data_IF_320537753065
#
_entry.id   IF_320537753065
#
_cell.length_a   1.000
_cell.length_b   1.000
_cell.length_c   1.000
_cell.angle_alpha   90.00
_cell.angle_beta   90.00
_cell.angle_gamma   90.00
#
_symmetry.space_group_name_H-M   'P 1'
#
loop_
_entity.id
_entity.type
_entity.pdbx_description
1 polymer ?
#
# COMPACT_ATOMS: atom_id res chain seq x y z
N UNK A 1 34.07 -10.19 -18.15
CA UNK A 1 32.76 -10.16 -17.66
C UNK A 1 32.77 -9.48 -16.78
N UNK A 2 32.39 -8.13 -16.52
CA UNK A 2 32.57 -7.30 -15.92
C UNK A 2 31.89 -7.00 -14.60
N UNK A 3 32.01 -7.79 -13.60
CA UNK A 3 31.00 -7.66 -12.15
C UNK A 3 30.28 -5.80 -12.13
N UNK A 4 29.23 -5.88 -12.67
CA UNK A 4 28.79 -4.60 -12.54
C UNK A 4 27.97 -4.48 -11.07
N UNK A 5 29.46 -4.01 -10.06
CA UNK A 5 28.64 -3.96 -8.68
C UNK A 5 27.66 -2.60 -8.75
N UNK A 6 26.62 -2.79 -8.09
CA UNK A 6 25.64 -2.16 -7.69
C UNK A 6 26.34 -0.61 -6.59
N UNK A 7 25.71 0.08 -7.07
CA UNK A 7 26.19 1.61 -6.04
C UNK A 7 25.56 1.25 -4.69
N UNK A 8 26.11 1.04 -3.89
CA UNK A 8 25.60 0.87 -2.57
C UNK A 8 24.82 2.76 -2.46
N UNK A 9 22.92 2.55 -2.07
CA UNK A 9 22.78 3.26 -1.80
C UNK A 9 21.33 3.88 -2.69
N UNK A 10 21.39 3.97 -4.03
CA UNK A 10 20.56 4.39 -4.98
C UNK A 10 19.35 4.21 -4.17
N UNK A 11 18.81 5.13 -3.61
CA UNK A 11 17.04 5.04 -3.79
C UNK A 11 16.49 5.28 -4.27
N UNK A 12 15.53 4.77 -4.76
CA UNK A 12 14.74 4.69 -6.20
C UNK A 12 14.15 6.23 -6.16
N UNK A 13 13.99 7.41 -7.18
CA UNK A 13 13.13 8.33 -6.74
C UNK A 13 11.90 7.92 -6.53
N UNK A 14 10.83 8.70 -6.34
CA UNK A 14 9.74 8.70 -6.09
C UNK A 14 8.71 8.10 -7.32
N UNK A 15 8.80 8.80 -8.20
CA UNK A 15 8.48 8.88 -9.23
C UNK A 15 8.45 7.17 -9.93
N UNK A 16 10.09 6.94 -9.60
CA UNK A 16 9.72 5.22 -10.13
C UNK A 16 8.96 4.51 -8.79
N UNK A 17 9.19 4.84 -7.92
CA UNK A 17 8.41 3.84 -6.79
C UNK A 17 7.00 3.97 -7.32
N UNK A 18 6.52 4.82 -7.58
CA UNK A 18 4.97 5.21 -8.03
C UNK A 18 4.48 4.61 -9.09
N UNK A 19 5.53 4.09 -10.06
CA UNK A 19 5.23 2.97 -11.18
C UNK A 19 5.48 0.93 -10.62
N UNK A 20 6.29 1.42 -9.25
CA UNK A 20 6.46 -0.13 -9.25
C UNK A 20 5.84 -0.69 -7.88
N UNK A 21 5.40 0.08 -7.33
CA UNK A 21 4.16 0.08 -5.53
C UNK A 21 2.86 0.49 -6.30
N UNK A 22 1.61 0.04 -5.90
CA UNK A 22 0.61 0.47 -5.58
C UNK A 22 0.67 1.28 -4.42
N UNK A 23 -0.32 2.64 -4.87
CA UNK A 23 -0.26 3.95 -3.84
C UNK A 23 -0.25 3.56 -2.41
N UNK A 24 -1.43 2.86 -2.04
CA UNK A 24 -1.21 2.43 -0.56
C UNK A 24 -0.07 1.19 0.10
N UNK A 25 0.85 1.04 -0.85
CA UNK A 25 1.63 -0.01 0.16
C UNK A 25 3.54 1.36 0.37
N UNK A 26 3.30 2.48 -0.31
CA UNK A 26 3.75 3.81 -0.95
C UNK A 26 3.21 3.71 0.99
N UNK A 27 2.20 4.29 0.77
CA UNK A 27 1.66 4.84 2.26
C UNK A 27 2.69 4.28 3.27
N UNK A 28 1.78 2.81 3.43
CA UNK A 28 2.33 1.89 4.42
C UNK A 28 3.80 1.74 4.34
N UNK A 29 4.49 2.18 3.62
CA UNK A 29 6.08 2.35 3.88
C UNK A 29 6.77 3.87 4.04
N UNK A 30 5.64 5.18 4.16
CA UNK A 30 5.70 6.10 4.60
C UNK A 30 5.33 6.30 5.88
N UNK A 31 4.36 5.41 6.33
CA UNK A 31 3.90 5.16 7.97
C UNK A 31 5.07 4.67 8.72
N UNK A 32 5.27 3.50 8.64
CA UNK A 32 6.37 2.64 8.50
C UNK A 32 7.96 3.53 8.84
N UNK A 33 8.08 4.64 8.15
CA UNK A 33 9.23 5.07 8.54
C UNK A 33 8.89 6.29 9.62
N UNK A 34 7.83 6.60 9.47
CA UNK A 34 7.53 8.05 10.52
C UNK A 34 7.85 7.36 11.82
N UNK A 35 7.14 5.95 11.69
CA UNK A 35 7.68 5.51 13.25
C UNK A 35 9.18 5.04 13.64
N UNK A 36 9.58 4.56 12.31
CA UNK A 36 11.44 4.37 12.35
C UNK A 36 12.47 5.30 13.48
N UNK A 37 11.93 6.64 12.62
CA UNK A 37 13.01 8.03 12.59
C UNK A 37 11.80 8.43 13.70
N UNK A 38 11.05 8.10 14.54
CA UNK A 38 10.78 8.67 15.66
C UNK A 38 10.00 10.14 15.43
N UNK A 39 9.17 10.73 14.28
CA UNK A 39 8.63 11.64 13.81
C UNK A 39 7.36 11.67 14.28
N UNK A 40 7.86 12.16 16.08
CA UNK A 40 6.22 11.89 16.73
C UNK A 40 5.20 12.68 16.42
N UNK A 41 5.57 13.85 15.95
CA UNK A 41 4.56 15.24 15.36
C UNK A 41 3.97 14.03 14.32
N UNK A 42 4.25 13.46 13.28
CA UNK A 42 3.04 12.95 12.72
C UNK A 42 2.39 11.57 12.74
N UNK A 43 2.18 11.59 14.53
CA UNK A 43 1.82 10.21 14.68
C UNK A 43 0.45 10.57 14.84
N UNK A 44 -0.02 11.61 15.15
CA UNK A 44 -1.56 11.49 14.69
C UNK A 44 -2.06 11.05 13.42
N UNK A 45 -1.61 11.77 12.29
CA UNK A 45 -1.96 11.45 11.57
C UNK A 45 -1.65 9.75 11.13
N UNK A 46 -0.39 9.06 11.63
CA UNK A 46 -0.62 7.88 11.75
C UNK A 46 -1.78 7.15 12.33
N UNK A 47 -2.19 7.42 13.60
CA UNK A 47 -3.08 7.34 14.45
C UNK A 47 -4.78 7.44 13.60
N UNK A 48 -4.80 8.46 13.31
CA UNK A 48 -6.09 8.73 12.07
C UNK A 48 -5.92 8.14 11.14
N UNK A 49 -4.93 7.27 10.07
CA UNK A 49 -5.29 6.17 9.29
C UNK A 49 -5.62 4.82 9.89
N UNK A 50 -5.10 4.39 10.98
CA UNK A 50 -5.39 3.31 11.48
C UNK A 50 -6.20 3.06 11.86
N UNK A 51 -7.69 3.92 12.58
CA UNK A 51 -8.63 4.61 13.32
C UNK A 51 -9.53 4.67 11.90
N UNK A 52 -9.18 5.03 10.60
CA UNK A 52 -10.16 4.97 9.53
C UNK A 52 -9.84 3.55 9.13
N UNK A 53 -9.34 2.94 8.59
CA UNK A 53 -8.69 1.86 7.96
C UNK A 53 -10.18 0.82 8.86
N UNK A 54 -9.54 0.66 10.26
CA UNK A 54 -9.95 -0.25 10.78
C UNK A 54 -11.83 0.23 10.97
N UNK A 55 -12.11 1.32 10.83
CA UNK A 55 -13.80 1.51 10.90
C UNK A 55 -14.46 1.04 9.28
N UNK A 56 -13.33 1.44 8.14
CA UNK A 56 -13.67 1.07 6.80
C UNK A 56 -13.72 -0.60 6.47
N UNK A 57 -13.07 -1.68 7.77
CA UNK A 57 -12.67 -2.75 7.32
C UNK A 57 -12.80 -3.16 8.79
N UNK A 58 -14.32 -3.93 9.21
CA UNK A 58 -14.26 -3.98 10.64
C UNK A 58 -13.62 -5.51 10.82
N UNK A 59 -12.71 -5.83 11.81
CA UNK A 59 -11.83 -6.82 12.10
C UNK A 59 -10.87 -6.60 11.16
N UNK A 60 -10.06 -5.75 10.61
CA UNK A 60 -9.00 -5.59 10.55
C UNK A 60 -7.91 -6.01 11.27
N UNK A 61 -8.41 -5.67 12.48
CA UNK A 61 -7.44 -6.02 13.53
C UNK A 61 -8.38 -6.32 14.99
N UNK A 62 -7.71 -6.53 16.04
CA UNK A 62 -8.91 -6.98 17.25
C UNK A 62 -9.05 -5.66 17.84
N UNK A 63 -10.05 -5.07 18.19
CA UNK A 63 -10.36 -3.93 19.38
C UNK A 63 -9.38 -3.59 20.43
N UNK A 64 -8.56 -4.00 20.90
CA UNK A 64 -7.65 -4.51 22.02
C UNK A 64 -6.25 -4.46 21.33
N UNK A 65 -5.58 -4.76 19.81
CA UNK A 65 -4.92 -4.09 18.93
C UNK A 65 -4.92 -3.04 18.64
N UNK A 66 -5.96 -2.48 17.64
CA UNK A 66 -6.26 -1.23 17.45
C UNK A 66 -5.94 -0.16 18.69
N UNK A 67 -6.89 -0.76 20.16
CA UNK A 67 -6.41 0.28 21.35
C UNK A 67 -5.72 0.42 21.58
N UNK A 68 -4.38 -0.29 21.94
CA UNK A 68 -3.14 -0.34 22.02
C UNK A 68 -2.09 0.13 21.38
N UNK A 69 -2.23 0.53 19.92
CA UNK A 69 -2.02 0.94 18.71
C UNK A 69 -2.13 2.23 18.77
N UNK A 70 -3.40 2.70 18.65
CA UNK A 70 -4.01 4.68 18.56
C UNK A 70 -3.64 4.99 19.68
N UNK A 71 -3.92 4.40 21.06
CA UNK A 71 -3.95 4.64 22.38
C UNK A 71 -1.56 5.08 21.89
N UNK A 72 -1.08 4.34 21.64
CA UNK A 72 0.44 4.45 22.32
C UNK A 72 0.86 5.24 21.44
N UNK A 73 0.10 5.87 20.12
CA UNK A 73 0.85 6.61 18.90
C UNK A 73 0.60 7.93 19.45
N UNK A 74 -0.94 8.09 19.86
CA UNK A 74 -1.50 9.13 20.26
C UNK A 74 -1.00 10.01 21.99
N UNK A 75 -0.88 9.13 22.95
CA UNK A 75 0.02 9.15 23.91
C UNK A 75 1.90 9.47 23.71
N UNK A 76 2.06 9.44 23.30
CA UNK A 76 3.84 9.66 21.97
C UNK A 76 3.67 10.87 22.16
N UNK A 77 2.80 11.32 20.98
CA UNK A 77 2.03 12.85 20.86
C UNK A 77 1.93 13.35 21.53
N UNK A 78 1.24 12.96 22.46
CA UNK A 78 1.07 14.50 23.77
C UNK A 78 1.74 14.45 24.84
N UNK A 79 2.42 13.60 25.20
CA UNK A 79 4.01 13.45 25.94
C UNK A 79 4.87 14.50 24.86
N UNK A 80 4.99 14.36 24.05
CA UNK A 80 5.65 15.30 23.32
C UNK A 80 5.47 16.89 22.95
N UNK A 81 4.25 16.59 22.81
CA UNK A 81 3.86 18.42 22.98
C UNK A 81 3.60 18.82 24.84
N UNK A 82 3.32 18.10 25.50
CA UNK A 82 3.43 18.18 26.82
C UNK A 82 5.46 18.91 27.52
N UNK A 83 6.45 18.57 26.41
CA UNK A 83 7.82 18.51 26.02
C UNK A 83 7.96 19.40 25.91
N UNK A 84 7.18 20.04 24.38
CA UNK A 84 7.68 21.39 23.67
C UNK A 84 6.70 22.45 23.67
N UNK A 85 5.77 21.88 23.62
CA UNK A 85 4.36 22.99 23.69
C UNK A 85 3.47 22.75 25.21
N UNK A 86 3.66 23.68 26.11
CA UNK A 86 2.49 24.10 27.35
C UNK A 86 1.67 24.50 27.16
N UNK A 87 1.31 24.34 25.97
CA UNK A 87 -0.60 25.13 26.04
C UNK A 87 -1.30 24.20 26.34
N UNK A 88 -2.16 24.15 27.10
CA UNK A 88 -3.33 23.34 27.59
C UNK A 88 -4.27 23.48 26.07
N UNK A 89 -4.64 24.49 25.65
CA UNK A 89 -5.59 24.40 24.47
C UNK A 89 -4.88 23.47 23.17
N UNK A 90 -3.57 23.24 23.01
CA UNK A 90 -3.00 22.62 22.09
C UNK A 90 -2.93 21.04 22.11
N UNK A 91 -3.35 20.76 23.71
CA UNK A 91 -3.17 19.12 23.99
C UNK A 91 -4.38 18.95 24.23
N UNK A 92 -5.26 19.63 24.64
CA UNK A 92 -6.86 18.93 25.35
C UNK A 92 -7.46 18.24 23.94
N UNK A 93 -7.67 18.58 22.65
CA UNK A 93 -8.53 18.51 21.60
C UNK A 93 -7.31 16.96 21.53
N UNK A 94 -6.02 16.82 21.58
CA UNK A 94 -5.55 15.04 21.74
C UNK A 94 -5.81 14.34 22.60
N UNK A 95 -6.22 14.74 23.89
CA UNK A 95 -6.84 14.52 24.99
C UNK A 95 -8.02 13.62 24.99
N UNK A 96 -9.01 14.28 24.26
CA UNK A 96 -9.96 14.30 23.99
C UNK A 96 -10.31 13.09 22.61
N UNK A 97 -9.64 13.24 21.84
CA UNK A 97 -9.67 12.36 20.77
C UNK A 97 -8.90 10.79 21.37
N UNK A 98 -8.87 10.56 22.05
CA UNK A 98 -8.55 9.28 22.93
C UNK A 98 -9.36 8.65 23.73
N UNK A 99 -10.41 9.59 24.30
CA UNK A 99 -11.46 8.82 24.83
C UNK A 99 -12.83 8.83 23.87
N UNK A 100 -12.68 9.15 22.51
CA UNK A 100 -14.30 8.82 21.57
C UNK A 100 -14.19 7.58 20.61
N UNK A 101 -12.49 7.11 20.29
CA UNK A 101 -12.51 5.67 20.01
C UNK A 101 -13.12 4.45 20.58
N UNK A 102 -12.69 4.52 22.12
CA UNK A 102 -13.20 3.77 23.37
C UNK A 102 -14.64 3.62 23.38
N UNK A 103 -15.59 4.35 23.38
CA UNK A 103 -16.75 4.87 23.36
C UNK A 103 -17.36 4.23 22.25
N UNK A 104 -16.99 4.53 20.75
CA UNK A 104 -17.65 4.16 19.68
C UNK A 104 -17.20 2.90 19.28
N UNK A 105 -15.94 2.17 19.56
CA UNK A 105 -15.96 0.64 19.66
C UNK A 105 -16.64 -0.16 20.69
N UNK A 106 -17.19 0.69 21.36
CA UNK A 106 -18.42 0.35 22.87
C UNK A 106 -20.12 -0.39 21.94
N UNK A 107 -20.35 0.18 20.36
CA UNK A 107 -21.97 0.24 20.04
C UNK A 107 -22.26 -0.85 19.58
N UNK A 108 -21.81 -1.81 19.54
CA UNK A 108 -21.69 -3.17 18.88
C UNK A 108 -21.92 -4.26 20.09
N UNK A 109 -23.26 -4.47 20.52
CA UNK A 109 -24.21 -5.78 20.88
C UNK A 109 -22.96 -6.84 21.56
N UNK A 110 -23.48 -6.58 22.91
CA UNK A 110 -23.43 -7.43 24.08
C UNK A 110 -21.50 -7.48 24.74
N UNK A 111 -22.15 -7.68 26.32
CA UNK A 111 -20.60 -7.22 27.35
C UNK A 111 -19.83 -8.28 27.30
N UNK A 112 -18.98 -8.79 26.48
CA UNK A 112 -17.52 -9.89 26.43
C UNK A 112 -16.79 -8.90 27.19
N UNK A 113 -16.41 -9.46 28.89
CA UNK A 113 -15.44 -9.31 29.41
C UNK A 113 -14.35 -8.35 29.07
N UNK A 114 -15.15 -6.87 29.26
CA UNK A 114 -14.89 -5.23 29.35
C UNK A 114 -12.95 -5.24 28.92
N UNK A 115 -13.04 -4.64 28.00
CA UNK A 115 -11.68 -3.91 28.06
C UNK A 115 -11.17 -3.16 29.11
N UNK A 116 -11.40 -3.04 30.98
CA UNK A 116 -11.54 -2.50 31.76
C UNK A 116 -10.04 -1.69 31.53
N UNK A 117 -9.38 -2.99 31.59
CA UNK A 117 -7.35 -2.37 31.33
C UNK A 117 -6.93 -1.01 30.59
N UNK A 118 -7.87 -1.29 29.25
CA UNK A 118 -7.62 -0.21 28.34
C UNK A 118 -8.30 1.27 28.96
N UNK A 119 -9.36 1.21 29.04
CA UNK A 119 -10.12 2.31 29.81
C UNK A 119 -9.28 2.46 31.14
N UNK A 120 -9.78 1.64 32.24
CA UNK A 120 -8.25 2.11 33.51
C UNK A 120 -7.01 3.08 33.10
N UNK A 121 -5.86 2.33 31.69
CA UNK A 121 -4.88 2.99 31.21
C UNK A 121 -5.09 4.33 30.87
N UNK A 122 -6.21 4.77 30.29
CA UNK A 122 -7.09 6.30 29.73
C UNK A 122 -7.13 7.08 30.85
N UNK A 123 -7.69 6.50 31.66
CA UNK A 123 -7.65 7.60 32.79
C UNK A 123 -6.97 7.99 33.66
N UNK A 124 -6.05 6.74 33.92
CA UNK A 124 -4.46 7.18 34.93
C UNK A 124 -3.85 8.03 33.42
N UNK A 125 -3.72 7.65 32.14
CA UNK A 125 -2.79 8.77 31.28
C UNK A 125 -3.45 10.22 31.43
N UNK A 126 -5.16 10.48 31.51
CA UNK A 126 -5.34 11.82 31.46
C UNK A 126 -5.13 12.34 32.72
N UNK A 127 -5.09 12.06 33.93
CA UNK A 127 -4.60 12.28 35.31
C UNK A 127 -2.95 12.40 35.71
N UNK A 128 -1.99 12.03 34.28
CA UNK A 128 -0.98 12.21 34.50
C UNK A 128 -1.28 13.45 33.84
N UNK A 129 -1.12 13.18 32.28
CA UNK A 129 -0.99 14.49 32.05
C UNK A 129 -1.86 15.99 32.20
N UNK A 130 -2.91 16.13 33.26
CA UNK A 130 -3.22 17.10 33.74
C UNK A 130 -2.23 17.53 35.22
N UNK A 131 -1.34 16.66 35.62
CA UNK A 131 -0.71 16.89 36.42
C UNK A 131 0.60 17.75 35.94
N UNK A 132 1.07 16.82 34.97
CA UNK A 132 2.13 17.71 33.99
C UNK A 132 2.10 19.43 33.39
N UNK A 133 0.53 19.19 33.27
CA UNK A 133 0.28 20.44 32.77
C UNK A 133 0.41 21.18 34.13
N UNK A 134 0.03 20.91 35.14
CA UNK A 134 -0.36 21.41 35.82
C UNK A 134 0.79 22.08 36.83
N UNK A 135 1.66 20.98 36.89
CA UNK A 135 3.01 21.22 37.89
C UNK A 135 4.18 21.38 36.91
N UNK A 136 4.70 22.21 36.82
CA UNK A 136 5.94 22.40 36.14
C UNK A 136 7.18 21.33 36.74
N UNK A 137 7.08 21.28 38.12
CA UNK A 137 8.52 20.48 38.74
C UNK A 137 8.07 19.08 38.79
N UNK A 138 7.20 18.80 38.82
CA UNK A 138 6.50 17.09 38.42
C UNK A 138 6.71 16.98 36.93
N UNK A 139 6.45 18.19 36.05
CA UNK A 139 6.65 17.72 34.90
C UNK A 139 8.16 17.70 34.50
N UNK A 140 8.98 18.21 34.79
CA UNK A 140 10.61 18.48 34.79
C UNK A 140 11.23 16.66 35.40
N UNK A 141 10.47 16.56 36.60
CA UNK A 141 10.83 15.45 36.75
C UNK A 141 10.67 13.94 36.44
N UNK A 142 9.53 14.07 35.64
CA UNK A 142 8.92 13.03 34.66
C UNK A 142 9.40 12.88 33.60
N UNK A 143 9.94 13.79 32.87
CA UNK A 143 10.80 13.76 31.53
C UNK A 143 12.35 13.55 32.05
N UNK A 144 12.82 14.04 33.53
CA UNK A 144 14.22 13.77 33.59
C UNK A 144 14.33 12.01 33.33
N UNK A 145 13.42 11.49 34.90
CA UNK A 145 13.44 9.83 35.57
C UNK A 145 12.95 9.27 34.78
N UNK A 146 10.80 9.34 34.64
CA UNK A 146 10.36 8.07 34.28
C UNK A 146 10.05 8.34 32.80
N UNK A 147 10.58 8.89 32.02
CA UNK A 147 10.04 9.17 30.81
C UNK A 147 10.52 8.32 29.86
N UNK A 148 11.77 8.12 30.07
CA UNK A 148 12.82 7.25 28.97
C UNK A 148 12.72 5.98 29.82
N UNK A 149 11.96 5.28 31.08
CA UNK A 149 12.04 4.09 31.55
C UNK A 149 10.66 3.74 31.34
N UNK A 150 9.29 4.25 31.35
CA UNK A 150 8.31 4.06 30.97
C UNK A 150 7.33 4.35 29.29
N UNK A 151 8.59 5.25 28.94
CA UNK A 151 7.88 5.61 27.14
C UNK A 151 9.33 5.57 26.79
N UNK A 152 10.39 5.02 26.88
CA UNK A 152 11.53 4.88 25.95
C UNK A 152 11.45 3.81 24.76
N UNK A 153 12.60 3.38 24.69
CA UNK A 153 12.83 2.22 23.52
C UNK A 153 12.10 1.39 23.67
N UNK A 154 11.39 0.34 24.41
CA UNK A 154 10.72 -0.43 24.98
C UNK A 154 9.31 -0.18 24.93
N UNK A 155 8.76 0.62 24.79
CA UNK A 155 7.56 1.40 24.29
C UNK A 155 7.34 1.11 23.03
N UNK A 156 8.48 2.12 22.00
CA UNK A 156 8.59 2.81 20.89
C UNK A 156 8.45 0.73 20.07
N UNK A 157 9.20 0.45 20.44
CA UNK A 157 9.46 -1.56 19.68
C UNK A 157 8.01 -1.84 19.73
N UNK A 158 7.08 -1.76 21.18
CA UNK A 158 6.27 -2.54 20.48
C UNK A 158 4.86 -1.68 20.00
N UNK A 159 5.02 -0.42 19.83
CA UNK A 159 4.06 0.70 18.76
C UNK A 159 5.02 0.18 17.32
N UNK A 160 5.90 -0.23 17.28
CA UNK A 160 6.58 -0.78 15.90
C UNK A 160 5.74 -2.17 15.82
N UNK A 161 5.72 -2.92 16.76
CA UNK A 161 5.33 -3.92 15.91
C UNK A 161 3.80 -4.44 16.13
N UNK A 162 3.30 -3.93 16.98
CA UNK A 162 1.74 -3.01 16.86
C UNK A 162 1.40 -2.25 15.14
N UNK A 163 2.58 -1.65 14.86
CA UNK A 163 1.99 -0.73 13.41
C UNK A 163 2.29 -2.14 12.17
N UNK A 164 3.50 -2.47 12.78
CA UNK A 164 4.06 -3.52 11.50
C UNK A 164 2.47 -4.55 11.29
N UNK A 165 1.95 -5.06 12.37
CA UNK A 165 1.14 -6.46 12.55
C UNK A 165 -0.07 -5.48 11.46
N UNK A 166 -0.26 -4.09 11.80
CA UNK A 166 -1.00 -3.63 10.82
C UNK A 166 -1.27 -3.50 9.66
N UNK A 167 0.51 -2.87 8.99
CA UNK A 167 0.29 -3.13 7.94
C UNK A 167 0.52 -4.20 6.58
N UNK A 168 0.85 -5.47 7.95
CA UNK A 168 1.00 -6.82 6.96
C UNK A 168 -0.36 -6.68 6.90
N UNK A 169 -1.45 -6.58 7.71
CA UNK A 169 -2.84 -6.85 7.55
C UNK A 169 -3.45 -6.07 5.87
N UNK A 170 -3.20 -4.66 6.63
CA UNK A 170 -3.34 -4.49 5.14
C UNK A 170 -3.53 -4.51 3.97
N UNK A 171 -1.74 -4.41 3.72
CA UNK A 171 -1.46 -5.18 2.30
C UNK A 171 -1.77 -6.64 2.07
N UNK A 172 -2.26 -7.25 2.91
CA UNK A 172 -2.96 -8.45 2.50
C UNK A 172 -4.44 -8.77 2.10
N UNK A 173 -5.52 -7.34 2.52
CA UNK A 173 -6.31 -6.89 1.78
C UNK A 173 -6.50 -6.09 0.05
N UNK A 174 -5.49 -6.00 0.14
CA UNK A 174 -4.87 -5.40 -1.41
C UNK A 174 -3.82 -5.99 -2.07
N UNK A 175 -4.50 -6.95 -2.79
CA UNK A 175 -3.38 -7.84 -3.71
C UNK A 175 -3.28 -7.11 -4.78
N UNK A 176 -1.91 -6.74 -5.36
CA UNK A 176 -1.77 -6.43 -6.69
C UNK A 176 -2.54 -7.28 -7.54
N UNK A 177 -3.43 -6.60 -7.93
CA UNK A 177 -3.75 -7.36 -9.81
C UNK A 177 -3.17 -7.84 -10.20
N UNK A 178 -3.77 -9.38 -11.03
CA UNK A 178 -2.89 -9.17 -12.29
C UNK A 178 -3.31 -8.23 -13.63
N UNK A 179 -2.47 -8.57 -14.59
CA UNK A 179 -2.57 -8.16 -15.96
C UNK A 179 -4.00 -8.15 -16.55
N UNK A 180 -4.63 -9.77 -16.48
CA UNK A 180 -5.81 -10.20 -17.32
C UNK A 180 -6.72 -9.52 -15.88
N UNK A 181 -7.01 -9.04 -14.70
CA UNK A 181 -7.86 -8.58 -13.63
C UNK A 181 -7.76 -7.11 -14.46
N UNK A 182 -6.81 -6.28 -14.04
CA UNK A 182 -6.57 -4.79 -14.32
C UNK A 182 -7.45 -5.03 -15.78
N UNK A 183 -7.15 -5.41 -16.88
CA UNK A 183 -7.73 -5.06 -18.21
C UNK A 183 -9.44 -5.34 -18.18
N UNK A 184 -10.02 -6.28 -17.16
CA UNK A 184 -11.23 -6.64 -17.40
C UNK A 184 -11.85 -5.58 -15.92
N UNK A 185 -10.85 -4.37 -15.40
CA UNK A 185 -11.68 -3.42 -14.48
C UNK A 185 -11.29 -2.40 -15.16
N UNK A 186 -10.93 -2.11 -16.42
CA UNK A 186 -10.16 -0.86 -16.71
C UNK A 186 -11.54 -0.77 -17.82
N UNK A 187 -11.62 0.71 -17.76
CA UNK A 187 -12.71 1.27 -18.85
C UNK A 187 -12.48 1.70 -20.14
N UNK A 188 -13.51 0.94 -21.00
CA UNK A 188 -12.86 0.73 -22.58
C UNK A 188 -13.65 2.44 -23.00
N UNK A 189 -13.61 3.78 -21.85
CA UNK A 189 -13.55 5.29 -22.17
C UNK A 189 -12.47 5.50 -22.56
N UNK A 190 -12.27 6.00 -24.14
CA UNK A 190 -10.89 6.77 -24.74
C UNK A 190 -10.36 7.50 -23.71
N UNK A 191 -11.07 8.64 -23.10
CA UNK A 191 -10.32 9.47 -22.22
C UNK A 191 -9.34 8.30 -21.02
N UNK A 192 -9.97 7.47 -20.81
CA UNK A 192 -9.17 6.93 -19.60
C UNK A 192 -8.00 5.98 -20.06
N UNK A 193 -7.91 5.61 -21.13
CA UNK A 193 -7.23 4.87 -21.56
C UNK A 193 -5.68 6.07 -22.27
N UNK A 194 -6.00 7.16 -22.63
CA UNK A 194 -5.21 8.32 -22.91
C UNK A 194 -4.64 8.65 -21.69
N UNK A 195 -5.46 8.86 -20.47
CA UNK A 195 -4.53 8.99 -19.27
C UNK A 195 -3.61 7.74 -18.85
N UNK A 196 -4.08 6.47 -19.13
CA UNK A 196 -3.06 5.74 -18.91
C UNK A 196 -1.83 5.70 -19.87
N UNK A 197 -2.09 6.36 -21.07
CA UNK A 197 -0.77 6.37 -21.89
C UNK A 197 -0.22 7.73 -21.63
N UNK A 198 -0.61 8.54 -21.18
CA UNK A 198 0.20 9.73 -20.47
C UNK A 198 0.61 9.57 -19.32
N UNK A 199 0.24 8.87 -18.27
CA UNK A 199 0.80 8.29 -16.88
C UNK A 199 2.36 7.28 -17.59
N UNK A 200 2.27 6.36 -18.92
CA UNK A 200 2.89 5.42 -19.02
C UNK A 200 4.36 6.39 -19.69
N UNK A 201 3.75 7.62 -20.34
CA UNK A 201 4.79 8.17 -20.95
C UNK A 201 5.84 8.60 -20.42
N UNK A 202 6.37 8.33 -19.12
CA UNK A 202 7.66 8.46 -18.30
C UNK A 202 8.46 7.87 -18.89
N UNK A 203 8.97 7.31 -19.91
CA UNK A 203 9.95 6.54 -20.53
C UNK A 203 11.15 6.62 -19.34
N UNK A 204 12.02 7.80 -19.18
CA UNK A 204 13.25 7.90 -18.39
C UNK A 204 12.49 7.24 -16.94
N UNK A 205 11.62 7.56 -16.46
CA UNK A 205 11.68 6.02 -14.94
C UNK A 205 11.36 5.05 -15.46
N UNK A 206 10.63 4.43 -16.67
CA UNK A 206 10.86 3.08 -16.87
C UNK A 206 12.05 2.27 -17.08
N UNK A 207 12.63 3.21 -17.92
CA UNK A 207 13.76 2.87 -18.14
C UNK A 207 14.95 2.62 -16.67
N UNK A 208 14.90 3.74 -16.09
CA UNK A 208 15.44 3.64 -14.63
C UNK A 208 15.12 2.33 -13.77
N UNK A 209 13.55 2.16 -13.85
CA UNK A 209 13.24 0.85 -13.40
C UNK A 209 13.33 -0.70 -13.57
N UNK A 210 14.04 -0.78 -15.45
CA UNK A 210 13.92 -1.55 -16.13
C UNK A 210 15.53 -1.83 -15.72
N UNK A 211 16.53 -1.06 -15.65
CA UNK A 211 17.85 -1.16 -15.35
C UNK A 211 18.08 -1.50 -13.81
N UNK A 212 17.40 -1.21 -12.75
CA UNK A 212 17.14 -1.84 -11.50
C UNK A 212 16.69 -3.04 -11.75
N UNK A 213 15.91 -3.46 -11.82
CA UNK A 213 15.63 -4.69 -11.90
C UNK A 213 16.54 -6.26 -13.34
N UNK A 214 17.24 -5.48 -13.65
CA UNK A 214 18.53 -5.83 -14.87
C UNK A 214 19.67 -6.01 -13.49
N UNK A 215 19.97 -5.35 -12.28
CA UNK A 215 21.03 -4.69 -12.02
C UNK A 215 20.71 -6.12 -10.56
N UNK A 216 19.29 -6.72 -10.15
CA UNK A 216 19.02 -7.07 -9.39
C UNK A 216 19.09 -8.72 -9.94
N UNK A 217 18.84 -8.70 -10.80
CA UNK A 217 18.89 -10.36 -12.05
C UNK A 217 17.41 -10.52 -12.35
N UNK A 218 16.66 -9.88 -12.10
CA UNK A 218 15.36 -10.30 -12.45
C UNK A 218 14.40 -10.34 -13.54
N UNK A 219 15.34 -9.84 -14.65
CA UNK A 219 15.40 -10.22 -16.47
C UNK A 219 15.83 -11.29 -16.52
N UNK A 220 15.15 -11.97 -17.31
CA UNK A 220 15.49 -13.27 -18.37
C UNK A 220 15.25 -12.88 -19.25
N UNK A 221 16.21 -13.49 -20.21
CA UNK A 221 15.98 -13.08 -21.62
C UNK A 221 14.25 -14.05 -21.76
N UNK A 222 14.05 -12.95 -23.08
CA UNK A 222 12.39 -13.46 -23.61
C UNK A 222 12.52 -15.10 -24.23
N UNK A 223 11.27 -15.26 -23.80
CA UNK A 223 10.90 -16.57 -23.92
C UNK A 223 11.28 -16.87 -25.58
N UNK A 224 11.33 -17.74 -26.25
CA UNK A 224 10.56 -18.13 -27.68
C UNK A 224 9.43 -18.56 -27.97
N UNK A 225 8.51 -17.51 -28.69
CA UNK A 225 7.44 -16.95 -29.31
C UNK A 225 6.99 -18.05 -30.16
N UNK A 226 6.00 -18.85 -30.29
CA UNK A 226 5.33 -19.67 -31.19
C UNK A 226 5.54 -19.51 -33.08
N UNK A 227 6.15 -20.33 -33.52
CA UNK A 227 6.76 -20.16 -35.14
C UNK A 227 6.04 -18.59 -35.72
N UNK A 228 4.57 -19.18 -35.57
CA UNK A 228 3.71 -18.41 -36.06
C UNK A 228 2.85 -16.97 -35.73
N UNK A 229 2.81 -16.56 -34.51
CA UNK A 229 2.83 -15.51 -33.64
C UNK A 229 3.21 -14.19 -33.96
N UNK A 230 2.48 -13.64 -34.48
CA UNK A 230 2.57 -12.15 -35.41
C UNK A 230 2.80 -12.19 -37.07
N UNK A 231 3.33 -13.08 -37.44
CA UNK A 231 3.03 -13.41 -38.77
C UNK A 231 1.84 -12.72 -39.78
N UNK A 232 0.42 -12.81 -39.77
CA UNK A 232 -0.40 -11.69 -40.36
C UNK A 232 -0.26 -10.17 -40.15
N UNK A 233 0.89 -9.48 -39.15
CA UNK A 233 0.73 -8.49 -39.16
C UNK A 233 1.79 -8.14 -40.19
N UNK A 234 3.03 -8.85 -40.26
CA UNK A 234 3.89 -8.71 -41.08
C UNK A 234 3.19 -8.76 -42.72
N UNK A 235 2.49 -10.08 -42.74
CA UNK A 235 1.73 -9.70 -44.35
C UNK A 235 0.73 -8.67 -44.43
N UNK A 236 0.19 -8.37 -43.78
CA UNK A 236 -0.63 -7.22 -43.66
C UNK A 236 -0.20 -6.08 -44.24
N UNK A 237 0.87 -5.31 -43.42
CA UNK A 237 1.83 -4.18 -43.26
C UNK A 237 2.45 -4.34 -44.85
N UNK A 238 2.62 -5.74 -45.69
CA UNK A 238 3.38 -5.84 -46.50
C UNK A 238 2.53 -5.34 -47.75
N UNK A 239 0.94 -5.26 -47.74
CA UNK A 239 -0.07 -5.33 -48.44
C UNK A 239 0.11 -3.59 -49.46
N UNK A 240 -0.26 -3.68 -50.62
CA UNK A 240 0.50 -2.17 -51.34
C UNK A 240 -1.28 -1.38 -50.78
N UNK A 241 -1.11 0.03 -51.11
CA UNK A 241 -2.47 0.44 -51.07
C UNK A 241 -3.23 0.06 -51.95
N UNK A 242 -4.41 -0.59 -51.83
CA UNK A 242 -4.75 -0.78 -52.70
C UNK A 242 -6.24 0.34 -53.34
N UNK A 243 -5.23 0.92 -54.26
CA UNK A 243 -6.27 2.39 -54.52
C UNK A 243 -5.63 2.61 -55.69
N UNK A 244 -5.30 1.59 -56.92
CA UNK A 244 -5.32 1.84 -58.59
C UNK A 244 -6.77 0.83 -58.26
N UNK A 245 -7.49 0.62 -59.07
CA UNK A 245 -8.77 -0.29 -59.94
C UNK A 245 -8.07 0.63 -61.00
N UNK A 246 -7.37 -1.06 -61.64
CA UNK A 246 -7.21 -1.01 -63.21
C UNK A 246 -8.64 -2.24 -63.28
N UNK A 247 -9.69 -1.40 -63.57
CA UNK A 247 -10.65 -2.50 -64.06
C UNK A 247 -10.43 -2.95 -65.31
N UNK A 248 -10.34 -4.13 -65.66
CA UNK A 248 -10.70 -5.15 -66.53
C UNK A 248 -10.56 -6.43 -66.31
N UNK A 249 -11.68 -7.24 -67.03
CA UNK A 249 -12.87 -8.33 -66.35
C UNK A 249 -12.31 -9.66 -66.68
N UNK A 250 -12.37 -10.16 -65.64
CA UNK A 250 -13.05 -12.03 -65.85
C UNK A 250 -11.65 -13.07 -65.84
N UNK A 251 -11.75 -13.75 -64.68
CA UNK A 251 -12.46 -15.13 -65.09
C UNK A 251 -12.56 -16.04 -63.56
N UNK A 252 -13.83 -16.39 -63.17
CA UNK A 252 -13.72 -16.43 -61.85
C UNK A 252 -13.02 -17.52 -61.52
N UNK A 253 -13.46 -17.46 -59.67
CA UNK A 253 -13.28 -19.23 -59.32
C UNK A 253 -13.68 -18.85 -57.74
N UNK A 254 -15.15 -19.55 -57.59
CA UNK A 254 -15.81 -18.76 -56.40
C UNK A 254 -15.37 -19.09 -54.96
N UNK A 255 -16.32 -18.43 -54.21
CA UNK A 255 -15.97 -18.01 -52.72
C UNK A 255 -15.98 -19.46 -51.72
N UNK A 256 -15.64 -19.49 -50.80
CA UNK A 256 -15.83 -20.27 -49.72
C UNK A 256 -14.61 -19.69 -48.95
N UNK A 257 -14.98 -18.38 -48.19
CA UNK A 257 -14.03 -17.61 -47.17
C UNK A 257 -15.26 -18.45 -45.65
N UNK A 258 -14.88 -19.11 -44.92
CA UNK A 258 -15.18 -19.79 -43.47
C UNK A 258 -14.96 -18.88 -42.72
N UNK A 259 -15.78 -17.10 -42.26
CA UNK A 259 -15.18 -16.68 -41.06
C UNK A 259 -15.07 -17.36 -40.02
N UNK A 260 -13.81 -17.91 -39.73
CA UNK A 260 -13.26 -18.51 -38.40
C UNK A 260 -12.91 -17.38 -37.35
N UNK A 261 -13.84 -17.30 -36.74
CA UNK A 261 -14.26 -15.98 -35.66
C UNK A 261 -12.91 -16.55 -34.47
N UNK A 262 -11.94 -16.17 -34.89
CA UNK A 262 -10.84 -16.44 -34.15
C UNK A 262 -10.88 -15.70 -32.60
N UNK A 263 -11.90 -16.71 -31.72
CA UNK A 263 -11.75 -15.81 -30.15
C UNK A 263 -10.32 -16.28 -29.69
N UNK A 264 -9.87 -14.98 -29.33
CA UNK A 264 -8.67 -15.08 -28.28
C UNK A 264 -8.62 -15.88 -27.40
N UNK A 265 -7.87 -16.55 -27.10
CA UNK A 265 -7.70 -17.92 -25.85
C UNK A 265 -7.16 -16.53 -24.88
N UNK A 266 -8.26 -15.51 -24.42
CA UNK A 266 -8.11 -15.40 -22.86
C UNK A 266 -9.22 -16.39 -22.47
N UNK A 267 -8.58 -17.57 -21.79
CA UNK A 267 -8.91 -18.64 -21.33
C UNK A 267 -10.28 -18.02 -19.88
N UNK A 268 -11.08 -18.11 -20.17
CA UNK A 268 -12.11 -18.54 -19.44
C UNK A 268 -11.82 -19.33 -17.79
N UNK A 269 -11.76 -18.43 -16.97
CA UNK A 269 -11.21 -18.53 -15.47
C UNK A 269 -12.99 -18.77 -14.98
N UNK A 270 -13.70 -19.80 -15.71
CA UNK A 270 -14.55 -19.46 -14.88
C UNK A 270 -14.71 -21.59 -14.26
N UNK A 271 -14.06 -21.92 -12.99
CA UNK A 271 -14.62 -23.25 -13.11
C UNK A 271 -13.57 -24.35 -13.22
N UNK A 272 -12.88 -25.24 -12.11
CA UNK A 272 -12.88 -26.30 -11.45
C UNK A 272 -11.93 -27.03 -12.99
N UNK A 273 -10.84 -26.54 -12.34
CA UNK A 273 -9.49 -27.67 -11.98
C UNK A 273 -7.76 -27.35 -11.60
N UNK A 274 -8.00 -27.15 -10.61
CA UNK A 274 -6.10 -26.94 -10.34
C UNK A 274 -5.63 -28.06 -10.24
N UNK A 275 -4.26 -27.87 -10.97
CA UNK A 275 -3.31 -28.69 -10.47
C UNK A 275 -2.41 -27.82 -9.16
N UNK A 276 -2.48 -28.87 -8.44
CA UNK A 276 -1.73 -28.36 -7.28
C UNK A 276 -0.42 -28.30 -7.20
N UNK A 277 0.73 -27.60 -7.31
CA UNK A 277 1.72 -27.47 -7.30
C UNK A 277 2.56 -27.01 -6.10
N UNK A 278 3.40 -28.32 -5.36
CA UNK A 278 3.38 -28.03 -4.26
C UNK A 278 5.16 -27.29 -4.11
N UNK A 279 4.91 -26.12 -3.87
CA UNK A 279 6.32 -25.73 -3.44
C UNK A 279 7.05 -26.26 -2.26
N UNK A 280 7.97 -27.14 -3.02
CA UNK A 280 9.31 -27.36 -1.73
C UNK A 280 10.22 -26.35 -1.18
N UNK A 281 10.27 -25.89 0.38
CA UNK A 281 11.00 -25.32 0.82
C UNK A 281 12.85 -25.74 0.95
N UNK A 282 13.60 -25.38 -0.22
CA UNK A 282 15.48 -24.94 0.68
C UNK A 282 15.52 -23.84 0.96
#
# INVERSE_FOLDING_TARGET
MATRKLPKNDSLPFGALQLLAPPVRLVSAALWKVLKQKDVMQYGVVEEFVTSACETVPGLLTPRHQGRLTLGLAARLILELCRTQTDAKVITPHLERIRVPVVASSSSAAPKKKDVKLLKTITNFQVLIQTLLRDPAEREHFFKERFLVDYGSAFDQELEKLLWEFLIRLDQLLPVPSLAQTVSWLSETPPVLEECAQAATQPQLLKLLLQHQTCLGHLEPAASLPPNMGDSILTSLSLPLSGKVELDPATGSDAGQTVSCITPAIGLLSGENMPVVVLARV
#
